data_IF_919422674290
#
_entry.id   IF_919422674290
#
_cell.length_a   1.000
_cell.length_b   1.000
_cell.length_c   1.000
_cell.angle_alpha   90.00
_cell.angle_beta   90.00
_cell.angle_gamma   90.00
#
_symmetry.space_group_name_H-M   'P 1'
#
loop_
_entity.id
_entity.type
_entity.pdbx_description
1 polymer ?
#
# COMPACT_ATOMS: atom_id res chain seq x y z
N UNK A 1 12.75 2.64 -45.17
CA UNK A 1 11.06 2.72 -44.34
C UNK A 1 11.84 2.20 -43.23
N UNK A 2 12.12 3.21 -42.12
CA UNK A 2 12.25 2.34 -40.74
C UNK A 2 12.03 3.55 -40.01
N UNK A 3 10.80 3.13 -39.24
CA UNK A 3 10.15 4.14 -38.11
C UNK A 3 11.33 3.57 -36.76
N UNK A 4 11.81 4.72 -36.10
CA UNK A 4 12.84 4.67 -34.59
C UNK A 4 11.80 4.66 -33.56
N UNK A 5 12.31 3.81 -32.73
CA UNK A 5 11.13 4.40 -31.47
C UNK A 5 11.92 5.40 -30.92
N UNK A 6 11.30 6.44 -30.32
CA UNK A 6 11.24 7.78 -29.90
C UNK A 6 11.08 7.40 -28.67
N UNK A 7 12.11 6.72 -27.46
CA UNK A 7 12.19 6.62 -26.07
C UNK A 7 12.45 8.35 -25.56
N UNK A 8 11.49 8.76 -24.85
CA UNK A 8 11.10 10.24 -24.51
C UNK A 8 11.84 9.74 -23.09
N UNK A 9 13.07 10.45 -22.55
CA UNK A 9 13.94 10.45 -21.87
C UNK A 9 12.74 12.42 -20.86
N UNK A 10 12.71 11.99 -19.95
CA UNK A 10 12.16 12.91 -18.80
C UNK A 10 13.56 13.33 -18.02
N UNK A 11 14.43 13.45 -18.39
CA UNK A 11 15.45 14.61 -16.96
C UNK A 11 15.09 15.39 -16.19
N UNK A 12 14.86 15.74 -15.20
CA UNK A 12 14.31 16.27 -14.53
C UNK A 12 14.87 17.96 -13.77
N UNK A 13 13.93 18.36 -13.19
CA UNK A 13 14.16 19.62 -12.62
C UNK A 13 13.14 20.15 -11.61
N UNK A 14 13.05 20.96 -10.61
CA UNK A 14 13.77 20.88 -9.47
C UNK A 14 13.21 20.55 -7.87
N UNK A 15 14.13 20.24 -7.03
CA UNK A 15 13.72 20.26 -5.38
C UNK A 15 12.82 21.29 -5.00
N UNK A 16 11.91 20.53 -4.72
CA UNK A 16 10.96 21.15 -3.24
C UNK A 16 10.69 20.30 -2.68
N UNK A 17 11.37 20.57 -1.23
CA UNK A 17 11.39 19.87 0.36
C UNK A 17 10.95 18.63 -0.06
N UNK A 18 11.81 18.09 0.92
CA UNK A 18 11.84 17.20 2.04
C UNK A 18 10.70 17.66 2.92
N UNK A 19 9.35 17.35 3.17
CA UNK A 19 8.43 17.44 4.13
C UNK A 19 8.79 16.08 5.29
N UNK A 20 9.04 16.59 6.26
CA UNK A 20 9.31 15.82 7.52
C UNK A 20 8.96 14.15 7.74
N UNK A 21 9.99 13.93 8.53
CA UNK A 21 9.96 12.24 8.40
C UNK A 21 9.29 12.60 9.62
N UNK A 22 7.63 12.21 8.91
CA UNK A 22 6.28 11.79 9.70
C UNK A 22 6.70 10.90 10.80
N UNK A 23 6.39 10.58 11.70
CA UNK A 23 6.70 10.03 13.05
C UNK A 23 5.98 7.83 11.72
N UNK A 24 6.97 7.47 11.86
CA UNK A 24 6.24 6.16 11.01
C UNK A 24 5.19 5.05 12.14
N UNK A 25 4.56 5.94 11.38
CA UNK A 25 3.18 5.48 11.53
C UNK A 25 2.77 4.04 11.16
N UNK A 26 2.66 2.99 12.32
CA UNK A 26 2.19 1.85 12.55
C UNK A 26 1.19 1.37 11.53
N UNK A 27 1.17 0.49 10.71
CA UNK A 27 0.04 -0.31 9.83
C UNK A 27 -0.88 -0.09 10.54
N UNK A 28 -2.19 0.18 10.39
CA UNK A 28 -3.33 -0.16 11.28
C UNK A 28 -3.66 -1.61 10.92
N UNK A 29 -3.71 -2.29 9.68
CA UNK A 29 -3.79 -3.27 10.20
C UNK A 29 -2.82 -4.29 8.94
N UNK A 30 -2.84 -5.73 9.00
CA UNK A 30 -2.09 -6.51 8.35
C UNK A 30 -2.64 -7.41 8.21
N UNK A 31 -2.70 -8.08 7.04
CA UNK A 31 -3.08 -9.66 6.64
C UNK A 31 -1.88 -10.36 6.05
N UNK A 32 -2.22 -11.51 6.36
CA UNK A 32 -1.08 -12.33 5.77
C UNK A 32 -0.79 -13.81 5.16
N UNK A 33 -0.40 -14.44 4.31
CA UNK A 33 -1.02 -15.87 3.95
C UNK A 33 0.50 -16.13 3.18
N UNK A 34 1.13 -16.58 3.72
CA UNK A 34 2.49 -17.26 3.86
C UNK A 34 3.29 -16.34 3.37
N UNK A 35 4.27 -16.71 2.54
CA UNK A 35 5.23 -15.45 2.67
C UNK A 35 5.13 -14.14 1.89
N UNK A 36 3.08 -13.85 1.99
CA UNK A 36 2.76 -12.36 1.37
C UNK A 36 1.98 -11.76 2.34
N UNK A 37 2.30 -10.29 2.83
CA UNK A 37 2.15 -9.90 3.43
C UNK A 37 1.49 -8.40 3.27
N UNK A 38 0.06 -7.94 3.12
CA UNK A 38 -0.88 -6.87 2.92
C UNK A 38 -0.68 -5.83 4.00
N UNK A 39 -0.43 -5.09 4.14
CA UNK A 39 -0.14 -3.46 5.04
C UNK A 39 -1.51 -2.83 4.70
N UNK A 40 -2.20 -1.89 6.17
CA UNK A 40 -3.07 -0.68 5.54
C UNK A 40 -2.31 0.19 6.40
N UNK A 41 -2.25 1.49 6.18
CA UNK A 41 -1.61 2.45 6.34
C UNK A 41 -2.46 3.80 6.56
N UNK A 42 -2.59 4.38 7.51
CA UNK A 42 -3.47 5.69 7.84
C UNK A 42 -2.36 6.88 7.22
N UNK A 43 -2.82 7.63 6.80
CA UNK A 43 -1.92 9.33 6.07
C UNK A 43 -2.51 10.11 6.21
N UNK A 44 -2.04 11.41 6.75
CA UNK A 44 -2.62 12.53 6.39
C UNK A 44 -1.95 13.44 5.14
N UNK A 45 -2.99 13.78 4.51
CA UNK A 45 -2.49 15.08 3.64
C UNK A 45 -1.79 16.07 3.98
N UNK A 46 -1.25 16.96 3.00
CA UNK A 46 -1.00 18.60 4.02
C UNK A 46 -1.82 19.06 4.19
N UNK A 47 -2.80 18.70 3.76
CA UNK A 47 -4.22 19.56 3.98
C UNK A 47 -5.13 19.09 4.91
N UNK A 48 -4.51 18.16 6.08
CA UNK A 48 -5.18 17.64 7.46
C UNK A 48 -6.24 16.56 7.19
N UNK A 49 -6.41 16.60 5.58
CA UNK A 49 -7.24 15.11 5.47
C UNK A 49 -6.53 13.83 5.23
N UNK A 50 -7.18 13.04 6.39
CA UNK A 50 -7.03 11.81 6.66
C UNK A 50 -7.31 10.37 5.58
N UNK A 51 -6.62 9.61 4.44
CA UNK A 51 -6.89 8.47 3.76
C UNK A 51 -6.00 7.73 3.95
N UNK A 52 -6.23 6.24 3.48
CA UNK A 52 -5.36 5.19 3.50
C UNK A 52 -4.86 4.25 2.63
N UNK A 53 -3.56 4.10 2.51
CA UNK A 53 -2.91 3.26 1.70
C UNK A 53 -2.59 1.92 1.67
N UNK A 54 -2.66 1.13 0.86
CA UNK A 54 -2.80 -0.41 0.67
C UNK A 54 -1.24 -1.03 0.28
N UNK A 55 -0.11 -1.63 0.99
CA UNK A 55 1.35 -2.44 0.77
C UNK A 55 1.00 -3.60 0.48
N UNK A 56 1.25 -4.44 -0.93
CA UNK A 56 1.60 -5.70 -1.21
C UNK A 56 2.94 -5.97 -0.93
N UNK A 57 3.50 -6.81 0.15
CA UNK A 57 5.10 -7.44 0.10
C UNK A 57 4.99 -9.22 0.22
N UNK A 58 6.40 -9.55 -0.58
CA UNK A 58 6.53 -11.06 -0.46
C UNK A 58 7.55 -11.17 0.26
N UNK A 59 7.71 -11.73 1.21
CA UNK A 59 8.80 -12.37 2.26
C UNK A 59 9.35 -13.76 1.45
N UNK A 60 10.94 -13.52 1.77
CA UNK A 60 12.06 -14.93 1.13
C UNK A 60 12.74 -14.42 2.22
N UNK A 61 13.76 -15.82 1.64
CA UNK A 61 15.05 -15.54 2.39
C UNK A 61 15.98 -16.02 0.85
N UNK A 62 16.95 -15.36 1.28
CA UNK A 62 18.11 -15.11 -0.22
C UNK A 62 19.14 -16.64 0.19
N UNK A 63 20.51 -15.94 -0.24
CA UNK A 63 21.38 -16.83 -0.18
C UNK A 63 22.24 -16.97 1.28
N UNK A 64 21.91 -15.99 1.57
CA UNK A 64 22.79 -15.77 3.27
C UNK A 64 21.69 -16.23 4.24
N UNK A 65 20.90 -16.69 3.98
CA UNK A 65 19.52 -16.78 5.06
C UNK A 65 18.88 -15.59 5.27
N UNK A 66 19.17 -14.71 5.06
CA UNK A 66 18.99 -13.29 5.80
C UNK A 66 17.19 -13.21 5.16
N UNK A 67 16.31 -12.66 5.58
CA UNK A 67 14.89 -12.28 5.11
C UNK A 67 14.64 -11.20 4.57
N UNK A 68 14.12 -10.90 3.40
CA UNK A 68 13.83 -10.03 2.48
C UNK A 68 12.87 -9.88 1.92
N UNK A 69 12.32 -8.46 1.73
CA UNK A 69 10.79 -8.33 1.60
C UNK A 69 11.22 -7.76 -0.28
N UNK A 70 10.08 -8.03 -1.03
CA UNK A 70 10.00 -7.54 -2.08
C UNK A 70 8.51 -7.54 -3.05
N UNK A 71 8.53 -6.63 -3.94
CA UNK A 71 7.02 -6.24 -4.58
C UNK A 71 6.90 -7.16 -5.81
N UNK A 72 7.70 -8.23 -6.33
CA UNK A 72 7.79 -8.86 -7.32
C UNK A 72 6.84 -10.29 -6.57
N UNK A 73 6.07 -10.49 -7.50
CA UNK A 73 5.15 -11.89 -7.21
C UNK A 73 5.63 -12.77 -8.22
N UNK A 74 5.70 -13.99 -7.70
CA UNK A 74 5.50 -15.38 -8.46
C UNK A 74 4.05 -15.92 -8.94
N UNK A 75 4.13 -16.81 -9.68
CA UNK A 75 2.82 -17.59 -10.00
C UNK A 75 2.18 -17.95 -8.54
N UNK A 76 2.79 -18.48 -7.90
CA UNK A 76 2.25 -19.62 -6.80
C UNK A 76 1.85 -18.06 -5.48
N UNK A 77 2.01 -17.23 -5.80
CA UNK A 77 1.81 -15.95 -4.86
C UNK A 77 0.89 -15.29 -5.07
N UNK A 78 0.20 -15.25 -6.41
CA UNK A 78 -1.01 -14.38 -7.03
C UNK A 78 -2.28 -14.94 -6.22
N UNK A 79 -2.78 -16.36 -6.05
CA UNK A 79 -4.01 -16.54 -4.91
C UNK A 79 -3.72 -15.91 -4.02
N UNK A 80 -2.93 -16.35 -3.03
CA UNK A 80 -2.38 -15.22 -1.79
C UNK A 80 -2.15 -13.90 -1.16
N UNK A 81 -1.90 -13.14 -2.54
CA UNK A 81 -1.86 -11.81 -2.83
C UNK A 81 -3.58 -11.37 -2.93
N UNK A 82 -4.08 -12.09 -3.86
CA UNK A 82 -5.74 -12.20 -3.90
C UNK A 82 -6.68 -11.72 -3.18
N UNK A 83 -5.87 -13.05 -2.17
CA UNK A 83 -6.93 -12.91 -0.84
C UNK A 83 -7.08 -12.47 0.46
N UNK A 84 -5.17 -11.72 0.73
CA UNK A 84 -5.11 -10.83 1.42
C UNK A 84 -5.43 -9.12 0.80
N UNK A 85 -4.90 -9.18 -0.43
CA UNK A 85 -5.76 -7.62 -0.63
C UNK A 85 -7.63 -8.18 -0.84
N UNK A 86 -8.26 -8.98 -0.84
CA UNK A 86 -9.85 -9.21 -0.42
C UNK A 86 -9.94 -8.97 1.28
N UNK A 87 -9.46 -9.16 1.42
CA UNK A 87 -9.49 -8.84 3.17
C UNK A 87 -8.89 -7.36 3.68
N UNK A 88 -8.11 -7.22 2.67
CA UNK A 88 -7.88 -5.15 2.91
C UNK A 88 -8.96 -4.86 2.30
N UNK A 89 -9.34 -5.08 1.41
CA UNK A 89 -10.74 -4.32 1.06
C UNK A 89 -12.12 -4.29 2.06
N UNK A 90 -12.38 -5.63 2.15
CA UNK A 90 -13.22 -5.99 3.26
C UNK A 90 -12.98 -5.11 4.80
N UNK A 91 -12.07 -4.99 4.96
CA UNK A 91 -11.45 -4.39 6.30
C UNK A 91 -11.86 -2.95 6.06
N UNK A 92 -11.55 -2.36 4.98
CA UNK A 92 -11.51 -0.92 4.63
C UNK A 92 -12.95 -0.99 4.13
N UNK A 93 -13.60 -1.05 3.21
CA UNK A 93 -15.09 -0.77 3.09
C UNK A 93 -16.18 -0.77 4.27
N UNK A 94 -16.07 -2.09 5.57
CA UNK A 94 -16.75 -2.18 6.10
C UNK A 94 -16.31 -0.92 7.63
N UNK A 95 -15.23 -0.41 7.62
CA UNK A 95 -14.90 0.49 8.52
C UNK A 95 -15.75 2.01 8.02
N UNK A 96 -15.86 2.18 7.22
CA UNK A 96 -16.35 3.31 6.52
C UNK A 96 -17.50 2.90 6.31
N UNK A 97 -18.11 2.05 6.57
CA UNK A 97 -19.82 1.56 6.71
C UNK A 97 -20.00 2.14 8.39
N UNK A 98 -19.06 1.94 9.03
CA UNK A 98 -19.88 1.83 10.70
C UNK A 98 -19.32 3.29 11.00
N UNK A 99 -18.26 3.93 10.41
CA UNK A 99 -18.28 5.65 10.43
C UNK A 99 -19.52 6.40 10.23
N UNK A 100 -19.86 5.95 8.79
CA UNK A 100 -21.20 6.56 8.49
C UNK A 100 -22.44 6.24 9.69
N UNK A 101 -22.32 4.53 9.61
CA UNK A 101 -23.47 4.85 10.31
C UNK A 101 -23.60 5.55 12.10
N UNK A 102 -22.21 5.90 12.89
CA UNK A 102 -21.96 6.33 13.65
C UNK A 102 -22.46 7.97 13.71
N UNK A 103 -21.35 8.58 12.69
CA UNK A 103 -22.53 9.82 12.47
C UNK A 103 -23.61 9.95 12.32
N UNK A 104 -24.20 9.44 11.68
CA UNK A 104 -26.06 9.28 11.09
C UNK A 104 -26.27 9.09 12.30
N UNK A 105 -25.82 8.50 13.22
CA UNK A 105 -26.54 7.95 14.79
C UNK A 105 -26.35 9.27 15.73
N UNK A 106 -25.41 10.37 15.73
CA UNK A 106 -24.55 11.31 16.57
C UNK A 106 -25.54 12.48 16.01
N UNK A 107 -26.30 12.61 14.66
CA UNK A 107 -26.89 13.84 14.48
C UNK A 107 -28.30 13.60 14.14
N UNK A 108 -28.58 12.58 14.95
CA UNK A 108 -30.33 12.32 15.38
C UNK A 108 -30.68 12.83 16.50
#
# INVERSE_FOLDING_TARGET
MLLKNLTIKREGSPDKTAKEVGEMSAPIKKFSSGGIEVAIWENESGKGNKFNTVSLQRSYKDKDDEWKSTGSLRTGDIPKAILTLQKAYEYLSLKESEEKQEIALALT
#
